data_IF_787005353577
#
_entry.id   IF_787005353577
#
_cell.length_a   1.000
_cell.length_b   1.000
_cell.length_c   1.000
_cell.angle_alpha   90.00
_cell.angle_beta   90.00
_cell.angle_gamma   90.00
#
_symmetry.space_group_name_H-M   'P 1'
#
loop_
_entity.id
_entity.type
_entity.pdbx_description
1 polymer ?
#
# COMPACT_ATOMS: atom_id res chain seq x y z
N UNK A 1 -16.57 5.92 24.77
CA UNK A 1 -17.22 5.41 23.69
C UNK A 1 -16.65 5.31 22.49
N UNK A 2 -15.14 4.67 22.22
CA UNK A 2 -14.69 4.89 20.99
C UNK A 2 -15.51 4.27 19.72
N UNK A 3 -15.55 5.01 19.08
CA UNK A 3 -16.16 4.86 17.73
C UNK A 3 -15.31 3.77 16.66
N UNK A 4 -15.50 2.59 16.66
CA UNK A 4 -14.74 1.58 15.55
C UNK A 4 -14.72 2.40 14.71
N UNK A 5 -13.04 2.24 13.71
CA UNK A 5 -12.72 3.10 12.32
C UNK A 5 -13.95 1.70 11.42
N UNK A 6 -14.42 2.12 10.37
CA UNK A 6 -14.74 1.68 9.03
C UNK A 6 -13.80 0.94 8.73
N UNK A 7 -13.99 -0.66 8.30
CA UNK A 7 -12.90 -1.43 7.72
C UNK A 7 -12.51 -0.47 6.39
N UNK A 8 -13.27 -0.03 5.49
CA UNK A 8 -12.64 0.29 4.46
C UNK A 8 -11.66 1.24 4.35
N UNK A 9 -11.42 2.50 5.69
CA UNK A 9 -10.82 3.16 6.00
C UNK A 9 -9.24 2.68 6.39
N UNK A 10 -9.69 1.38 6.84
CA UNK A 10 -8.29 0.61 7.74
C UNK A 10 -7.83 0.02 6.71
N UNK A 11 -8.63 -0.43 5.35
CA UNK A 11 -7.72 -0.62 3.81
C UNK A 11 -7.01 0.43 3.33
N UNK A 12 -7.60 1.33 3.57
CA UNK A 12 -6.91 2.49 2.13
C UNK A 12 -5.69 2.72 3.50
N UNK A 13 -6.16 2.72 4.82
CA UNK A 13 -4.45 3.26 5.70
C UNK A 13 -3.55 2.20 5.73
N UNK A 14 -3.96 1.22 5.24
CA UNK A 14 -3.00 -0.04 5.20
C UNK A 14 -2.55 -0.17 4.07
N UNK A 15 -2.75 0.23 2.63
CA UNK A 15 -2.37 0.25 1.47
C UNK A 15 -1.99 1.56 1.02
N UNK A 16 -2.15 3.02 1.68
CA UNK A 16 -1.69 4.26 1.60
C UNK A 16 -0.31 3.97 2.49
N UNK A 17 -0.46 3.65 3.30
CA UNK A 17 0.78 4.19 4.40
C UNK A 17 1.38 3.00 5.02
N UNK A 18 0.75 2.10 5.69
CA UNK A 18 1.54 1.02 6.43
C UNK A 18 2.35 -0.16 5.28
N UNK A 19 1.46 -0.66 4.01
CA UNK A 19 2.56 -1.51 3.29
C UNK A 19 3.56 -0.22 2.58
N UNK A 20 3.57 1.03 1.93
CA UNK A 20 4.64 1.65 1.70
C UNK A 20 5.67 1.60 3.01
N UNK A 21 5.31 2.05 4.10
CA UNK A 21 6.16 2.12 5.29
C UNK A 21 6.93 0.82 5.22
N UNK A 22 6.20 -0.62 5.49
CA UNK A 22 7.14 -1.97 5.44
C UNK A 22 7.94 -2.19 4.77
N UNK A 23 7.56 -1.46 2.91
CA UNK A 23 8.53 -1.84 2.05
C UNK A 23 9.63 -1.32 2.46
N UNK A 24 9.44 0.65 2.29
CA UNK A 24 10.85 1.30 2.49
C UNK A 24 11.67 0.70 3.98
N UNK A 25 11.02 0.38 4.94
CA UNK A 25 12.04 -0.03 6.15
C UNK A 25 12.44 -1.29 5.79
N UNK A 26 11.91 -2.02 4.85
CA UNK A 26 12.21 -4.01 4.28
C UNK A 26 13.38 -3.69 3.40
N UNK A 27 12.94 -2.95 2.23
CA UNK A 27 14.11 -2.60 1.52
C UNK A 27 15.33 -2.08 2.10
N UNK A 28 15.44 -1.17 2.82
CA UNK A 28 16.52 -0.56 3.66
C UNK A 28 17.43 -1.83 4.37
N UNK A 29 16.51 -2.66 4.74
CA UNK A 29 17.19 -3.78 5.87
C UNK A 29 17.98 -5.11 4.60
N UNK A 30 17.18 -5.64 3.42
CA UNK A 30 17.72 -6.58 2.91
C UNK A 30 18.35 -6.19 1.48
N UNK A 31 18.05 -4.86 0.83
CA UNK A 31 18.77 -4.71 -0.47
C UNK A 31 19.94 -3.37 0.18
N UNK A 32 19.47 -2.53 1.17
CA UNK A 32 19.93 -1.09 0.95
C UNK A 32 19.52 0.09 1.60
N UNK A 33 20.10 1.30 1.45
CA UNK A 33 19.38 2.13 1.89
C UNK A 33 18.92 2.68 0.46
N UNK A 34 17.53 3.20 0.56
CA UNK A 34 16.66 3.77 -0.72
C UNK A 34 17.43 5.21 -1.41
N UNK A 35 17.88 5.02 -2.25
CA UNK A 35 18.56 6.14 -3.37
C UNK A 35 18.35 7.57 -3.49
N UNK A 36 16.72 7.36 -3.14
CA UNK A 36 15.86 8.68 -3.46
C UNK A 36 16.15 9.74 -2.28
N UNK A 37 16.25 10.82 -2.95
CA UNK A 37 16.41 12.14 -1.75
C UNK A 37 15.24 12.00 -0.92
N UNK A 38 15.59 12.76 0.30
CA UNK A 38 14.95 12.80 1.45
C UNK A 38 13.94 11.82 2.26
N UNK A 39 15.03 10.34 2.02
CA UNK A 39 14.87 8.99 2.69
C UNK A 39 13.25 8.57 2.55
N UNK A 40 12.65 8.03 3.66
CA UNK A 40 11.04 8.18 3.35
C UNK A 40 10.18 9.16 2.97
N UNK A 41 10.36 10.09 3.42
CA UNK A 41 9.50 11.18 2.39
C UNK A 41 9.62 11.21 0.93
N UNK A 42 10.64 10.95 0.59
CA UNK A 42 10.64 10.93 -1.15
C UNK A 42 10.16 9.43 -1.58
N UNK A 43 10.59 8.73 -0.77
CA UNK A 43 10.15 7.31 -0.95
C UNK A 43 8.28 7.37 -1.04
N UNK A 44 7.74 8.08 -0.16
CA UNK A 44 6.08 8.58 -0.44
C UNK A 44 5.85 9.52 -1.18
N UNK A 45 7.14 10.13 -1.63
CA UNK A 45 6.64 11.11 -2.47
C UNK A 45 6.60 11.02 -4.25
N UNK A 46 7.55 9.69 -3.99
CA UNK A 46 7.80 8.88 -5.63
C UNK A 46 6.67 8.33 -6.14
N UNK A 47 6.08 7.31 -4.96
CA UNK A 47 4.87 6.41 -4.86
C UNK A 47 3.60 7.21 -4.94
N UNK A 48 3.48 7.76 -4.63
CA UNK A 48 2.16 9.12 -5.21
C UNK A 48 2.56 9.64 -6.53
N UNK A 49 3.63 10.42 -6.77
CA UNK A 49 3.65 10.98 -7.79
C UNK A 49 3.74 10.46 -9.12
N UNK A 50 4.70 9.13 -8.87
CA UNK A 50 4.09 7.60 -10.09
C UNK A 50 2.46 7.22 -10.29
N UNK A 51 1.65 7.46 -9.06
CA UNK A 51 0.28 7.26 -8.87
C UNK A 51 -0.32 8.29 -10.05
N UNK A 52 0.00 9.19 -9.80
CA UNK A 52 -0.27 10.24 -10.36
C UNK A 52 -0.29 10.63 -11.92
N UNK A 53 0.63 10.25 -12.44
CA UNK A 53 1.76 9.48 -13.92
C UNK A 53 0.81 8.34 -14.05
N UNK A 54 0.21 7.71 -13.61
CA UNK A 54 -0.41 6.44 -14.11
C UNK A 54 -0.05 5.36 -14.51
N UNK A 55 1.40 5.39 -13.66
CA UNK A 55 2.40 4.20 -13.31
C UNK A 55 1.76 2.95 -13.13
N UNK A 56 1.53 2.00 -13.46
CA UNK A 56 0.41 0.75 -12.68
C UNK A 56 1.21 -0.09 -11.32
N UNK A 57 1.96 0.05 -11.28
CA UNK A 57 3.02 -0.98 -10.45
C UNK A 57 2.36 0.38 -8.86
N UNK A 58 2.68 1.78 -9.04
CA UNK A 58 2.28 2.64 -8.38
C UNK A 58 1.06 2.62 -8.02
N UNK A 59 0.25 2.16 -8.53
CA UNK A 59 -1.79 2.23 -8.51
C UNK A 59 -1.85 0.35 -7.73
N UNK A 60 -0.84 -0.90 -8.07
CA UNK A 60 -1.09 -2.21 -7.93
C UNK A 60 -0.85 -2.08 -6.14
N UNK A 61 0.53 -1.12 -5.65
CA UNK A 61 0.55 -0.78 -4.63
C UNK A 61 -0.74 -0.39 -3.42
N UNK A 62 -0.78 0.76 -3.99
CA UNK A 62 -2.00 2.15 -3.18
C UNK A 62 -2.91 0.93 -3.28
N UNK A 63 -3.46 0.43 -4.37
CA UNK A 63 -4.58 -0.47 -3.93
C UNK A 63 -4.65 -1.86 -3.74
N UNK A 64 -3.38 -2.32 -2.56
CA UNK A 64 -2.64 -3.85 -2.58
C UNK A 64 -3.97 -4.59 -1.59
N UNK A 65 -4.14 -3.95 -0.61
CA UNK A 65 -5.52 -4.12 0.49
C UNK A 65 -6.57 -4.12 -0.17
N UNK A 66 -7.68 -3.52 -0.67
CA UNK A 66 -8.53 -3.19 -1.25
C UNK A 66 -8.75 -4.47 -2.55
N UNK A 67 -8.12 -4.60 -3.11
CA UNK A 67 -7.58 -5.62 -4.43
C UNK A 67 -7.63 -7.08 -3.30
N UNK A 68 -6.67 -7.36 -2.70
CA UNK A 68 -6.67 -8.99 -1.85
C UNK A 68 -7.66 -8.76 -1.31
N UNK A 69 -8.57 -8.09 -0.80
CA UNK A 69 -10.30 -7.93 0.00
C UNK A 69 -11.01 -8.97 -1.04
N UNK A 70 -10.61 -8.57 -2.29
CA UNK A 70 -12.01 -8.81 -3.22
C UNK A 70 -11.62 -9.83 -4.07
N UNK A 71 -10.00 -10.49 -4.32
CA UNK A 71 -9.88 -11.49 -4.60
C UNK A 71 -10.65 -12.63 -3.59
N UNK A 72 -10.10 -12.18 -2.36
CA UNK A 72 -10.60 -13.18 -1.20
C UNK A 72 -11.70 -13.10 -1.00
N UNK A 73 -12.53 -12.16 -1.38
CA UNK A 73 -14.05 -12.31 -1.47
C UNK A 73 -15.12 -13.36 -2.86
N UNK A 74 -14.15 -12.79 -4.04
CA UNK A 74 -14.35 -13.83 -4.99
C UNK A 74 -14.65 -15.04 -4.87
N UNK A 75 -12.87 -15.59 -4.47
CA UNK A 75 -12.69 -16.59 -4.11
C UNK A 75 -13.46 -17.46 -3.58
N UNK A 76 -13.93 -17.09 -2.33
CA UNK A 76 -15.10 -17.73 -1.29
C UNK A 76 -16.23 -17.75 -1.46
N UNK A 77 -16.85 -16.74 -3.00
CA UNK A 77 -18.11 -17.20 -3.61
C UNK A 77 -17.71 -17.87 -4.81
N UNK A 78 -16.72 -18.61 -4.86
CA UNK A 78 -17.11 -19.87 -5.97
C UNK A 78 -17.01 -21.35 -5.19
N UNK A 79 -16.60 -21.36 -3.96
CA UNK A 79 -16.59 -22.51 -2.68
C UNK A 79 -18.23 -22.26 -2.39
N UNK A 80 -19.16 -21.89 -2.86
CA UNK A 80 -20.70 -22.12 -2.06
C UNK A 80 -20.95 -22.42 -3.42
#
# INVERSE_FOLDING_TARGET
MFRKIPSWVQMVLLSTIIIPFAIYTGGNWLIGPYEGNFGIMGFFFSIYSDALQAQPAAWFLLLAAPMMALVWRVALQKRS
#
